data_IF_212648827313
#
_entry.id   IF_212648827313
#
_cell.length_a   1.000
_cell.length_b   1.000
_cell.length_c   1.000
_cell.angle_alpha   90.00
_cell.angle_beta   90.00
_cell.angle_gamma   90.00
#
_symmetry.space_group_name_H-M   'P 1'
#
loop_
_entity.id
_entity.type
_entity.pdbx_description
1 polymer ?
#
# COMPACT_ATOMS: atom_id res chain seq x y z
N UNK A 1 -12.18 -21.45 16.31
CA UNK A 1 -11.58 -20.79 15.20
C UNK A 1 -10.67 -19.30 15.48
N UNK A 2 -9.64 -18.86 14.82
CA UNK A 2 -9.57 -17.86 14.77
C UNK A 2 -9.66 -16.53 15.62
N UNK A 3 -11.03 -16.24 14.69
CA UNK A 3 -11.96 -15.26 15.29
C UNK A 3 -12.04 -15.06 16.91
N UNK A 4 -12.65 -16.31 17.38
CA UNK A 4 -12.55 -16.38 18.37
C UNK A 4 -11.97 -16.56 19.56
N UNK A 5 -10.66 -17.08 19.05
CA UNK A 5 -9.75 -17.41 20.02
C UNK A 5 -9.22 -15.92 20.87
N UNK A 6 -8.42 -15.82 22.13
CA UNK A 6 -7.72 -15.38 23.27
C UNK A 6 -8.85 -13.44 23.05
N UNK A 7 -10.09 -14.02 23.43
CA UNK A 7 -11.27 -12.62 24.24
C UNK A 7 -10.69 -11.39 24.49
N UNK A 8 -10.04 -10.44 24.19
CA UNK A 8 -9.73 -9.34 24.86
C UNK A 8 -8.56 -8.73 23.87
N UNK A 9 -8.03 -9.43 23.16
CA UNK A 9 -6.75 -9.69 23.01
C UNK A 9 -6.48 -8.99 21.17
N UNK A 10 -5.84 -8.05 20.68
CA UNK A 10 -6.05 -7.55 19.48
C UNK A 10 -5.55 -8.78 18.88
N UNK A 11 -5.53 -9.16 17.58
CA UNK A 11 -5.41 -9.83 16.36
C UNK A 11 -5.03 -9.41 15.12
N UNK A 12 -3.59 -9.58 14.85
CA UNK A 12 -3.53 -9.64 13.02
C UNK A 12 -3.53 -11.34 12.71
N UNK A 13 -4.59 -11.36 11.38
CA UNK A 13 -4.30 -12.45 10.66
C UNK A 13 -4.30 -12.22 9.36
N UNK A 14 -2.99 -13.10 8.46
CA UNK A 14 -3.18 -13.17 7.17
C UNK A 14 -3.25 -14.23 6.20
N UNK A 15 -4.88 -14.68 5.80
CA UNK A 15 -4.99 -15.97 4.78
C UNK A 15 -4.10 -15.52 3.29
N UNK A 16 -3.71 -16.35 2.93
CA UNK A 16 -3.74 -16.91 1.40
C UNK A 16 -4.08 -18.11 1.29
N UNK A 17 -4.98 -18.19 0.22
CA UNK A 17 -5.50 -18.69 -0.57
C UNK A 17 -5.25 -19.23 -1.42
N UNK A 18 -4.09 -20.70 -1.68
CA UNK A 18 -3.16 -20.59 -2.59
C UNK A 18 -3.57 -20.95 -4.19
N UNK A 19 -4.72 -22.30 -4.05
CA UNK A 19 -5.58 -22.65 -4.67
C UNK A 19 -7.20 -22.37 -5.39
N UNK A 20 -7.51 -21.81 -5.08
CA UNK A 20 -9.16 -21.64 -5.15
C UNK A 20 -9.34 -20.76 -6.40
N UNK A 21 -8.46 -20.13 -6.87
CA UNK A 21 -8.53 -19.47 -8.85
C UNK A 21 -6.93 -19.61 -8.95
N UNK A 22 -6.14 -20.68 -8.90
CA UNK A 22 -4.93 -20.22 -9.49
C UNK A 22 -4.91 -20.98 -10.74
N UNK A 23 -5.39 -22.00 -10.93
CA UNK A 23 -5.75 -22.49 -12.35
C UNK A 23 -6.52 -21.61 -13.57
N UNK A 24 -7.42 -21.72 -12.76
CA UNK A 24 -8.71 -20.89 -13.30
C UNK A 24 -9.82 -19.76 -12.60
N UNK A 25 -10.70 -19.32 -13.91
CA UNK A 25 -11.73 -18.51 -12.97
C UNK A 25 -13.04 -19.63 -12.14
N UNK A 26 -12.96 -20.21 -12.82
CA UNK A 26 -14.45 -21.07 -12.67
C UNK A 26 -14.71 -21.95 -11.00
N UNK A 27 -13.71 -21.69 -10.17
CA UNK A 27 -13.63 -22.34 -8.90
C UNK A 27 -14.01 -20.71 -7.66
N UNK A 28 -13.47 -19.78 -8.34
CA UNK A 28 -13.97 -18.74 -7.81
C UNK A 28 -15.39 -18.36 -7.42
N UNK A 29 -16.31 -18.37 -8.27
CA UNK A 29 -17.83 -18.34 -8.28
C UNK A 29 -18.77 -19.96 -7.27
N UNK A 30 -18.14 -20.95 -7.31
CA UNK A 30 -18.63 -21.84 -5.76
C UNK A 30 -18.01 -21.69 -5.06
N UNK A 31 -17.44 -20.83 -4.63
CA UNK A 31 -17.41 -20.26 -3.21
C UNK A 31 -17.71 -18.69 -2.68
N UNK A 32 -18.56 -18.05 -3.53
CA UNK A 32 -19.38 -16.66 -3.14
C UNK A 32 -19.83 -17.25 -2.26
N UNK A 33 -20.61 -17.86 -1.97
CA UNK A 33 -22.06 -18.09 -0.82
C UNK A 33 -20.96 -19.08 0.43
N UNK A 34 -19.49 -19.22 0.47
CA UNK A 34 -19.40 -19.71 1.73
C UNK A 34 -18.18 -18.50 2.13
N UNK A 35 -17.96 -17.38 1.14
CA UNK A 35 -17.42 -16.42 1.69
C UNK A 35 -18.29 -15.08 2.12
N UNK A 36 -19.90 -15.47 1.45
CA UNK A 36 -20.48 -14.62 1.77
C UNK A 36 -21.13 -15.07 3.80
N UNK A 37 -21.08 -16.37 3.77
CA UNK A 37 -21.47 -17.08 4.85
C UNK A 37 -20.34 -16.70 6.11
N UNK A 38 -19.13 -16.90 5.61
CA UNK A 38 -17.76 -16.44 6.24
C UNK A 38 -18.05 -15.21 7.18
N UNK A 39 -18.38 -14.56 6.25
CA UNK A 39 -18.41 -12.79 6.54
C UNK A 39 -19.86 -12.36 7.06
N UNK A 40 -20.78 -12.84 7.18
CA UNK A 40 -21.76 -12.43 7.91
C UNK A 40 -22.00 -13.49 9.25
N UNK A 41 -21.36 -14.63 9.54
CA UNK A 41 -20.97 -15.16 10.25
C UNK A 41 -20.13 -14.64 11.07
N UNK A 42 -19.34 -13.58 10.88
CA UNK A 42 -18.23 -12.63 11.70
C UNK A 42 -18.60 -11.28 11.91
N UNK A 43 -19.71 -10.48 10.85
CA UNK A 43 -20.00 -9.65 10.86
C UNK A 43 -19.46 -8.29 12.63
N UNK A 44 -19.87 -9.11 13.74
CA UNK A 44 -19.22 -8.28 14.48
C UNK A 44 -17.75 -8.19 14.96
N UNK A 45 -16.96 -9.23 14.52
CA UNK A 45 -15.67 -9.22 14.47
C UNK A 45 -15.01 -7.97 13.54
N UNK A 46 -16.00 -7.74 12.50
CA UNK A 46 -15.41 -6.68 11.35
C UNK A 46 -15.51 -5.12 12.14
N UNK A 47 -16.62 -5.16 12.86
CA UNK A 47 -17.02 -4.03 13.24
C UNK A 47 -16.22 -3.31 13.73
N UNK A 48 -15.20 -3.90 14.55
CA UNK A 48 -13.69 -3.15 15.25
C UNK A 48 -12.65 -3.92 14.62
N UNK A 49 -12.37 -4.28 13.65
CA UNK A 49 -11.18 -4.43 12.45
C UNK A 49 -11.46 -4.23 11.23
N UNK A 50 -10.39 -3.41 10.75
CA UNK A 50 -9.92 -3.39 9.48
C UNK A 50 -9.84 -4.68 8.43
N UNK A 51 -10.05 -4.56 7.31
CA UNK A 51 -10.03 -5.76 6.81
C UNK A 51 -9.17 -5.47 5.57
N UNK A 52 -8.42 -6.21 5.10
CA UNK A 52 -8.46 -6.12 3.25
C UNK A 52 -8.81 -7.48 2.51
N UNK A 53 -9.54 -7.15 2.07
CA UNK A 53 -9.64 -8.73 0.98
C UNK A 53 -9.27 -8.06 -0.62
N UNK A 54 -8.28 -9.00 -0.94
CA UNK A 54 -7.68 -8.78 -2.27
C UNK A 54 -6.80 -9.84 -2.93
N UNK A 55 -6.95 -9.34 -4.45
CA UNK A 55 -5.91 -10.66 -5.37
C UNK A 55 -5.16 -10.33 -5.36
N UNK A 56 -3.35 -11.15 -5.26
CA UNK A 56 -2.17 -10.98 -5.27
C UNK A 56 -1.70 -10.33 -7.03
N UNK A 57 -2.99 -11.19 -7.68
CA UNK A 57 -2.72 -10.75 -9.30
C UNK A 57 -4.05 -10.64 -9.66
N UNK A 58 -4.32 -10.45 -10.75
CA UNK A 58 -5.72 -10.81 -11.94
C UNK A 58 -5.23 -11.63 -12.41
N UNK A 59 -6.26 -12.45 -13.33
CA UNK A 59 -6.72 -13.66 -13.63
C UNK A 59 -5.31 -13.31 -14.74
N UNK A 60 -4.35 -15.10 -14.87
CA UNK A 60 -3.03 -15.30 -15.52
C UNK A 60 -3.98 -16.48 -16.70
N UNK A 61 -4.10 -17.67 -15.72
CA UNK A 61 -4.28 -18.83 -16.59
C UNK A 61 -5.49 -19.05 -17.57
N UNK A 62 -6.07 -20.23 -18.13
CA UNK A 62 -6.69 -20.67 -18.89
C UNK A 62 -7.24 -19.49 -20.38
N UNK A 63 -5.86 -19.33 -20.80
CA UNK A 63 -5.76 -18.42 -22.07
C UNK A 63 -6.18 -16.79 -21.76
N UNK A 64 -6.82 -16.63 -20.66
CA UNK A 64 -7.02 -15.15 -20.38
C UNK A 64 -6.12 -13.96 -20.62
N UNK A 65 -5.00 -14.29 -20.65
CA UNK A 65 -3.73 -13.09 -21.31
C UNK A 65 -3.61 -13.64 -22.47
N UNK A 66 -4.50 -14.39 -23.15
CA UNK A 66 -4.20 -13.92 -24.78
C UNK A 66 -4.79 -13.02 -25.48
N UNK A 67 -5.92 -12.85 -24.72
CA UNK A 67 -6.95 -11.48 -25.22
C UNK A 67 -6.77 -9.93 -24.58
N UNK A 68 -6.85 -9.32 -25.70
CA UNK A 68 -6.25 -7.73 -24.79
C UNK A 68 -7.12 -7.14 -23.54
N UNK A 69 -8.28 -7.54 -23.02
CA UNK A 69 -9.10 -7.23 -22.21
C UNK A 69 -8.69 -8.15 -20.66
N UNK A 70 -8.09 -9.10 -20.72
CA UNK A 70 -7.57 -10.02 -20.00
C UNK A 70 -6.48 -9.32 -19.41
N UNK A 71 -5.12 -8.64 -20.71
CA UNK A 71 -4.10 -8.42 -19.99
C UNK A 71 -3.86 -7.08 -18.77
N UNK A 72 -5.21 -6.46 -18.89
CA UNK A 72 -5.73 -5.33 -18.49
C UNK A 72 -6.26 -5.82 -17.12
N UNK A 73 -6.77 -6.88 -16.83
CA UNK A 73 -7.41 -7.74 -15.81
C UNK A 73 -6.25 -8.31 -15.25
N UNK A 74 -5.51 -8.83 -15.81
CA UNK A 74 -4.10 -9.43 -15.04
C UNK A 74 -3.64 -8.42 -14.17
N UNK A 75 -3.37 -6.96 -14.21
CA UNK A 75 -2.75 -6.07 -13.94
C UNK A 75 -3.93 -5.28 -12.95
N UNK A 76 -4.86 -5.54 -12.87
CA UNK A 76 -5.77 -4.73 -11.73
C UNK A 76 -6.50 -5.99 -11.03
N UNK A 77 -5.68 -6.25 -9.72
CA UNK A 77 -6.17 -7.00 -8.89
C UNK A 77 -7.07 -6.47 -8.44
N UNK A 78 -8.46 -7.43 -8.07
CA UNK A 78 -9.03 -7.09 -7.35
C UNK A 78 -9.00 -6.36 -5.48
N UNK A 79 -9.34 -5.25 -5.23
CA UNK A 79 -8.95 -4.65 -3.69
C UNK A 79 -10.05 -4.34 -3.27
N UNK A 80 -10.64 -4.59 -1.79
CA UNK A 80 -11.89 -4.12 -0.84
C UNK A 80 -11.50 -4.42 0.28
N UNK A 81 -11.28 -2.63 0.80
CA UNK A 81 -11.54 -2.54 2.57
C UNK A 81 -12.29 -2.02 2.67
N UNK A 82 -12.83 -2.82 4.06
CA UNK A 82 -13.67 -2.55 5.36
C UNK A 82 -13.18 -2.22 6.44
N UNK A 83 -14.17 -0.54 6.36
CA UNK A 83 -12.83 0.06 8.21
C UNK A 83 -14.02 -0.30 8.99
N UNK A 84 -13.37 -0.59 10.53
CA UNK A 84 -13.85 -0.71 11.47
C UNK A 84 -14.95 0.28 12.17
N UNK A 85 -16.13 0.33 12.43
CA UNK A 85 -17.40 1.21 13.00
C UNK A 85 -17.23 2.61 13.19
N UNK A 86 -15.60 2.85 14.01
CA UNK A 86 -14.73 3.81 14.47
C UNK A 86 -14.62 4.94 13.24
N UNK A 87 -13.70 3.97 12.48
CA UNK A 87 -13.47 5.12 11.34
C UNK A 87 -14.39 5.59 10.24
N UNK A 88 -15.53 4.63 9.84
CA UNK A 88 -16.84 5.29 8.96
C UNK A 88 -17.37 6.43 9.67
N UNK A 89 -17.45 7.48 8.29
CA UNK A 89 -17.82 8.74 8.52
C UNK A 89 -16.80 9.61 8.79
N UNK A 90 -15.62 9.18 9.26
CA UNK A 90 -14.46 10.17 9.69
C UNK A 90 -13.54 10.41 8.13
N UNK A 91 -12.31 11.40 8.56
CA UNK A 91 -11.70 11.94 7.33
C UNK A 91 -11.13 10.57 6.26
N UNK A 92 -10.61 10.03 7.51
CA UNK A 92 -9.86 8.59 6.98
C UNK A 92 -11.25 8.01 5.88
N UNK A 93 -12.48 7.84 6.53
CA UNK A 93 -13.22 6.95 5.68
C UNK A 93 -13.27 7.89 4.19
N UNK A 94 -13.90 9.45 3.74
CA UNK A 94 -13.71 10.27 3.14
C UNK A 94 -12.46 10.00 1.58
N UNK A 95 -11.40 10.03 2.53
CA UNK A 95 -10.08 9.96 1.57
C UNK A 95 -9.95 8.19 1.17
N UNK A 96 -10.25 7.15 2.08
CA UNK A 96 -10.57 5.99 1.16
C UNK A 96 -11.59 6.11 0.07
N UNK A 97 -12.85 6.42 0.53
CA UNK A 97 -13.10 6.54 -0.81
C UNK A 97 -13.08 7.59 -2.17
N UNK A 98 -12.37 8.58 -1.83
CA UNK A 98 -11.65 9.49 -2.69
C UNK A 98 -10.62 8.28 -3.50
N UNK A 99 -9.63 7.89 -3.12
CA UNK A 99 -8.83 6.71 -3.32
C UNK A 99 -8.85 5.44 -4.57
N UNK A 100 -10.68 5.41 -3.76
CA UNK A 100 -11.34 4.02 -4.53
C UNK A 100 -11.54 4.55 -6.05
N UNK A 101 -11.42 5.88 -5.88
CA UNK A 101 -11.29 6.40 -8.05
C UNK A 101 -9.93 6.74 -8.67
N UNK A 102 -9.18 6.43 -8.09
CA UNK A 102 -7.47 6.43 -8.17
C UNK A 102 -6.80 5.22 -8.48
N UNK A 103 -5.89 5.59 -9.22
CA UNK A 103 -4.67 4.30 -10.10
C UNK A 103 -4.00 4.03 -7.95
N UNK A 104 -4.58 2.93 -7.97
CA UNK A 104 -3.65 2.63 -6.60
C UNK A 104 -2.68 1.33 -7.14
N UNK A 105 -1.93 0.67 -5.76
CA UNK A 105 -1.00 -0.42 -6.06
C UNK A 105 -0.89 -1.31 -4.67
N UNK A 106 -0.44 -2.67 -4.49
CA UNK A 106 -0.08 -3.35 -3.33
C UNK A 106 0.57 -2.25 -2.27
N UNK A 107 1.28 -1.88 -2.89
CA UNK A 107 2.44 -0.75 -1.65
C UNK A 107 1.62 0.30 -1.23
N UNK A 108 0.23 0.98 -1.68
CA UNK A 108 -0.06 2.39 -1.52
C UNK A 108 -1.30 2.10 0.03
N UNK A 109 -0.87 0.39 -0.04
CA UNK A 109 -1.80 -0.30 1.70
C UNK A 109 -0.45 -0.56 2.37
N UNK A 110 0.46 -0.01 1.98
CA UNK A 110 1.70 0.04 3.64
C UNK A 110 1.41 1.48 3.85
N UNK A 111 1.03 1.44 5.40
CA UNK A 111 1.07 2.55 6.75
C UNK A 111 2.98 2.92 6.60
N UNK A 112 3.27 3.53 5.78
CA UNK A 112 4.73 4.55 5.70
C UNK A 112 4.37 5.54 7.27
N UNK A 113 5.19 5.57 8.68
CA UNK A 113 5.20 6.44 8.84
C UNK A 113 5.74 8.09 8.88
N UNK A 114 4.74 8.79 9.32
CA UNK A 114 5.00 10.11 8.85
C UNK A 114 5.92 10.96 9.39
N UNK A 115 6.36 10.25 10.65
CA UNK A 115 7.98 10.92 11.13
C UNK A 115 9.03 10.44 10.54
N UNK A 116 9.19 9.06 10.27
CA UNK A 116 9.91 8.46 9.48
C UNK A 116 10.02 8.53 8.16
N UNK A 117 8.67 9.42 7.36
CA UNK A 117 8.78 9.94 5.78
C UNK A 117 9.79 11.20 6.41
N UNK A 118 9.09 12.14 7.23
CA UNK A 118 9.65 13.19 7.90
C UNK A 118 11.20 13.43 7.66
N UNK A 119 11.70 12.20 8.81
CA UNK A 119 13.20 11.97 9.21
C UNK A 119 14.22 11.70 7.76
N UNK A 120 13.58 10.68 7.39
CA UNK A 120 14.64 10.31 5.88
C UNK A 120 14.15 11.48 4.94
N UNK A 121 12.99 12.36 4.34
CA UNK A 121 13.08 13.48 3.87
C UNK A 121 13.92 14.34 4.09
N UNK A 122 13.98 15.04 5.09
CA UNK A 122 15.28 15.72 5.73
C UNK A 122 16.46 15.22 5.67
N UNK A 123 16.86 13.91 6.15
CA UNK A 123 18.31 13.59 6.07
C UNK A 123 18.85 13.59 4.50
N UNK A 124 17.36 13.63 3.35
CA UNK A 124 17.98 13.32 2.29
C UNK A 124 18.37 14.82 1.73
N UNK A 125 17.49 15.63 2.01
CA UNK A 125 17.87 17.02 1.48
C UNK A 125 18.91 17.54 2.35
N UNK A 126 19.30 16.97 3.74
CA UNK A 126 20.48 17.64 4.56
C UNK A 126 22.30 16.91 3.72
N UNK A 127 22.13 15.89 3.33
CA UNK A 127 23.20 15.23 2.36
C UNK A 127 23.60 15.91 1.59
N UNK A 128 22.41 15.97 0.87
CA UNK A 128 22.23 17.09 -0.65
C UNK A 128 23.21 18.05 -0.36
N UNK A 129 22.56 19.09 0.15
CA UNK A 129 23.25 20.15 0.57
C UNK A 129 24.98 19.81 0.88
N UNK A 130 25.12 19.13 2.06
CA UNK A 130 26.72 19.02 2.13
C UNK A 130 27.45 18.36 1.27
N UNK A 131 26.70 17.65 0.27
CA UNK A 131 27.51 17.16 -0.97
C UNK A 131 27.85 18.24 -1.93
N UNK A 132 26.95 19.25 -1.75
CA UNK A 132 26.94 20.25 -2.46
C UNK A 132 28.04 21.55 -2.25
N UNK A 133 28.28 21.37 -0.91
CA UNK A 133 29.25 22.12 -0.87
C UNK A 133 30.49 21.37 -0.76
N UNK A 134 30.51 20.39 -0.47
CA UNK A 134 32.02 19.38 -0.41
C UNK A 134 32.97 19.25 -1.87
N UNK A 135 31.70 19.20 -2.70
CA UNK A 135 32.02 19.79 -4.40
C UNK A 135 32.14 20.58 -4.90
N UNK A 136 32.50 21.78 -3.88
CA UNK A 136 32.42 23.27 -4.11
C UNK A 136 31.41 23.97 -5.00
N UNK A 137 30.00 23.43 -4.97
CA UNK A 137 28.58 23.95 -6.26
C UNK A 137 27.82 24.51 -4.25
N UNK A 138 28.05 24.40 -3.42
CA UNK A 138 27.56 25.30 -2.56
C UNK A 138 26.78 26.73 -2.06
N UNK A 139 27.79 27.45 -3.29
CA UNK A 139 27.69 28.89 -3.42
C UNK A 139 26.69 28.78 -4.71
N UNK A 140 27.19 27.85 -5.90
CA UNK A 140 26.21 28.14 -6.99
C UNK A 140 24.71 27.39 -7.13
N UNK A 141 24.21 26.35 -5.94
CA UNK A 141 22.92 25.75 -5.75
C UNK A 141 22.55 26.65 -4.80
N UNK A 142 21.16 26.39 -4.60
CA UNK A 142 20.10 27.04 -3.75
C UNK A 142 20.43 25.55 -2.72
N UNK A 143 19.98 26.29 -1.19
CA UNK A 143 20.10 25.28 -0.08
C UNK A 143 18.52 24.46 -0.57
N UNK A 144 18.31 23.36 -0.44
CA UNK A 144 17.49 22.70 -0.41
C UNK A 144 16.98 22.28 1.02
N UNK A 145 15.62 22.05 1.05
CA UNK A 145 14.68 21.73 1.96
C UNK A 145 14.27 20.74 1.68
N UNK A 146 12.94 20.03 2.69
CA UNK A 146 12.27 18.95 2.64
C UNK A 146 10.82 19.50 2.37
N UNK A 147 10.39 19.04 1.46
CA UNK A 147 8.53 19.52 1.13
C UNK A 147 7.47 18.17 1.10
N UNK A 148 8.09 17.36 0.52
CA UNK A 148 7.14 16.10 1.27
C UNK A 148 8.08 14.51 0.57
N UNK A 149 7.50 13.69 1.47
CA UNK A 149 8.40 12.13 0.93
C UNK A 149 7.00 11.95 -0.54
N UNK A 150 7.68 11.27 -1.41
CA UNK A 150 6.65 11.11 -2.94
C UNK A 150 6.59 9.40 -2.30
N UNK A 151 7.66 9.03 -1.92
CA UNK A 151 7.75 7.29 -2.00
C UNK A 151 8.84 6.65 -0.78
N UNK A 152 8.94 6.23 0.03
CA UNK A 152 9.82 5.16 1.06
C UNK A 152 9.41 3.92 1.31
N UNK A 153 10.40 2.99 0.71
CA UNK A 153 10.44 1.44 0.83
C UNK A 153 11.11 1.25 1.65
N UNK A 154 11.41 0.00 2.39
CA UNK A 154 12.09 -0.34 3.81
C UNK A 154 12.11 -1.91 3.02
N UNK A 155 13.94 -1.88 3.26
CA UNK A 155 14.44 -3.44 2.62
C UNK A 155 15.61 -3.76 3.36
N UNK A 156 15.08 -5.04 4.14
CA UNK A 156 15.71 -5.51 5.22
C UNK A 156 16.49 -6.52 4.66
N UNK A 157 17.87 -6.61 5.10
CA UNK A 157 19.18 -7.00 4.24
C UNK A 157 19.89 -7.52 5.27
N UNK A 158 19.12 -8.81 5.99
CA UNK A 158 20.18 -9.26 6.85
C UNK A 158 19.79 -8.52 8.60
N UNK A 159 20.60 -7.79 9.10
CA UNK A 159 21.22 -7.08 10.03
C UNK A 159 21.11 -5.59 9.51
N UNK A 160 21.22 -5.38 8.13
CA UNK A 160 20.92 -4.09 7.51
C UNK A 160 19.54 -3.86 6.89
N UNK A 161 19.23 -2.52 7.22
CA UNK A 161 17.80 -2.00 6.74
C UNK A 161 17.98 -0.72 5.50
N UNK A 162 18.07 -1.18 4.85
CA UNK A 162 18.09 -0.20 3.32
C UNK A 162 16.62 0.49 3.23
N UNK A 163 16.78 1.86 2.66
CA UNK A 163 15.28 2.45 2.54
C UNK A 163 15.71 3.38 1.05
N UNK A 164 14.55 3.07 0.40
CA UNK A 164 14.91 3.48 -0.93
C UNK A 164 13.78 5.33 -0.66
N UNK A 165 14.33 5.99 -0.56
CA UNK A 165 13.71 7.48 -0.45
C UNK A 165 13.12 8.34 -2.00
N UNK A 166 11.82 8.53 -2.20
CA UNK A 166 12.15 9.48 -3.02
C UNK A 166 11.35 10.66 -2.26
N UNK A 167 12.07 11.95 -2.96
CA UNK A 167 11.36 12.79 -2.31
C UNK A 167 11.35 14.01 -2.89
N UNK A 168 10.31 14.96 -2.61
CA UNK A 168 10.22 16.36 -3.28
C UNK A 168 11.07 17.87 -2.53
N UNK A 169 12.21 18.20 -3.09
CA UNK A 169 12.79 19.18 -2.23
C UNK A 169 12.52 20.46 -2.67
N UNK A 170 12.29 21.67 -1.98
CA UNK A 170 12.45 23.44 -2.35
C UNK A 170 13.68 23.81 -2.02
N UNK A 171 13.60 25.21 -2.56
CA UNK A 171 12.74 25.84 -3.54
C UNK A 171 12.92 24.85 -4.83
N UNK A 172 11.92 24.55 -5.25
CA UNK A 172 11.74 23.62 -6.66
C UNK A 172 11.89 24.79 -8.12
N UNK A 173 11.92 25.96 -7.91
CA UNK A 173 11.96 26.96 -9.02
C UNK A 173 12.72 27.02 -9.68
N UNK A 174 13.88 26.11 -10.01
CA UNK A 174 15.04 26.25 -10.91
C UNK A 174 13.91 25.72 -12.11
N UNK A 175 14.14 26.88 -12.99
CA UNK A 175 14.27 26.60 -15.08
C UNK A 175 15.59 25.72 -14.93
N UNK A 176 15.31 24.52 -15.12
CA UNK A 176 16.75 23.64 -15.94
C UNK A 176 16.90 24.65 -17.28
N UNK A 177 17.94 25.78 -16.89
CA UNK A 177 18.37 26.08 -18.48
C UNK A 177 19.40 25.39 -19.22
#
# INVERSE_FOLDING_TARGET
MFMNAYAGIPKIATVWIAALSHEGLEAFYHTDDQFLDMFKRNEKHFDNSLLFFMGDHGPRYSNIHTVRLGRYENRNPFLLVALPKMLRGTTVHEELKAKSMQLMTPFDLHATDPELQRKLGTFVAQELNRELARTGYGKKCMKQGYKKAIDIEELNLGTNTLYTVYVELKPSDGLFS
#
